data_IF_847498266360
#
_entry.id   IF_847498266360
#
_cell.length_a   1.000
_cell.length_b   1.000
_cell.length_c   1.000
_cell.angle_alpha   90.00
_cell.angle_beta   90.00
_cell.angle_gamma   90.00
#
_symmetry.space_group_name_H-M   'P 1'
#
loop_
_entity.id
_entity.type
_entity.pdbx_description
1 polymer ?
#
# COMPACT_ATOMS: atom_id res chain seq x y z
N UNK A 1 -7.46 27.95 6.42
CA UNK A 1 -6.40 27.74 7.19
C UNK A 1 -6.63 26.17 7.86
N UNK A 2 -5.81 25.08 7.65
CA UNK A 2 -5.78 23.92 7.99
C UNK A 2 -4.75 23.39 9.16
N UNK A 3 -5.07 22.78 10.12
CA UNK A 3 -4.11 22.33 10.80
C UNK A 3 -3.11 20.79 10.11
N UNK A 4 -2.16 20.63 10.24
CA UNK A 4 -1.56 18.89 9.28
C UNK A 4 -0.48 18.50 10.84
N UNK A 5 -0.43 17.52 11.23
CA UNK A 5 -0.34 16.73 12.10
C UNK A 5 0.52 15.57 11.33
N UNK A 6 1.65 15.35 11.48
CA UNK A 6 2.73 14.64 11.15
C UNK A 6 3.54 13.65 11.92
N UNK A 7 3.50 12.54 11.99
CA UNK A 7 3.91 11.55 12.66
C UNK A 7 5.21 11.44 12.37
N UNK A 8 6.73 11.91 13.44
CA UNK A 8 7.65 12.21 12.68
C UNK A 8 8.56 10.84 13.85
N UNK A 9 9.45 9.70 13.33
CA UNK A 9 10.29 8.76 14.14
C UNK A 9 11.42 8.42 12.91
N UNK A 10 12.01 7.91 13.77
CA UNK A 10 13.48 7.05 13.39
C UNK A 10 13.60 5.81 13.72
N UNK A 11 13.97 4.65 12.62
CA UNK A 11 14.17 3.47 12.85
C UNK A 11 14.78 2.56 14.35
N UNK A 12 16.06 3.68 14.10
CA UNK A 12 17.04 3.47 15.43
C UNK A 12 16.26 3.66 16.55
N UNK A 13 15.62 4.64 17.02
CA UNK A 13 15.82 5.55 18.35
C UNK A 13 14.08 4.85 19.06
N UNK A 14 13.15 3.82 18.17
CA UNK A 14 12.13 3.36 18.53
C UNK A 14 10.64 4.94 19.03
N UNK A 15 11.12 5.99 19.19
CA UNK A 15 10.52 7.26 19.59
C UNK A 15 9.74 7.81 18.70
N UNK A 16 8.02 8.20 18.76
CA UNK A 16 7.74 8.83 17.64
C UNK A 16 6.85 10.25 18.45
N UNK A 17 7.05 11.02 17.36
CA UNK A 17 6.38 12.48 17.80
C UNK A 17 5.47 12.81 17.07
N UNK A 18 5.21 13.81 17.10
CA UNK A 18 3.95 14.55 16.50
C UNK A 18 4.58 15.38 15.99
N UNK A 19 4.67 16.48 14.99
CA UNK A 19 4.88 17.92 14.65
C UNK A 19 3.51 18.24 13.88
N UNK A 20 3.33 19.26 14.73
CA UNK A 20 2.19 20.07 13.90
C UNK A 20 2.09 21.46 13.00
N UNK A 21 1.64 21.42 12.52
CA UNK A 21 1.83 22.61 11.46
C UNK A 21 0.72 23.70 10.78
N UNK A 22 0.48 24.65 10.75
CA UNK A 22 -0.48 25.51 10.44
C UNK A 22 -0.52 25.51 8.82
N UNK A 23 -1.55 25.63 8.35
CA UNK A 23 -1.07 25.73 6.46
C UNK A 23 -2.50 26.80 5.88
N UNK A 24 -2.31 27.63 4.95
CA UNK A 24 -3.22 28.44 4.97
C UNK A 24 -3.31 29.11 3.07
N UNK A 25 -2.53 28.68 2.89
CA UNK A 25 -2.06 28.47 1.61
C UNK A 25 -3.36 27.61 0.06
N UNK A 26 -2.86 27.43 -0.87
CA UNK A 26 -3.80 26.63 -1.90
C UNK A 26 -4.50 25.13 -1.49
N UNK A 27 -5.55 25.62 -1.11
CA UNK A 27 -5.97 24.10 -0.55
C UNK A 27 -6.58 23.49 -1.87
N UNK A 28 -6.37 23.53 -3.03
CA UNK A 28 -6.42 21.97 -4.07
C UNK A 28 -5.25 21.74 -4.54
N UNK A 29 -4.00 21.87 -3.95
CA UNK A 29 -2.96 21.26 -3.94
C UNK A 29 -3.33 19.70 -3.40
N UNK A 30 -1.84 18.68 -3.80
CA UNK A 30 -2.01 17.52 -3.10
C UNK A 30 -1.20 17.49 -1.66
N UNK A 31 -1.36 16.21 -0.82
CA UNK A 31 -0.34 15.84 0.33
C UNK A 31 0.48 16.35 -0.23
N UNK A 32 1.46 15.22 -1.10
CA UNK A 32 2.54 15.21 -2.00
C UNK A 32 3.23 16.58 -2.15
N UNK A 33 2.21 17.66 -3.46
CA UNK A 33 2.68 19.00 -3.06
C UNK A 33 2.93 19.80 -1.46
N UNK A 34 1.97 19.83 -0.81
CA UNK A 34 2.38 20.16 0.41
C UNK A 34 3.40 19.98 1.10
N UNK A 35 3.59 18.39 1.38
CA UNK A 35 4.97 18.19 2.14
C UNK A 35 6.37 18.43 1.13
N UNK A 36 6.40 18.69 -0.35
CA UNK A 36 7.46 19.37 -1.04
C UNK A 36 7.57 20.67 -0.63
N UNK A 37 6.30 21.37 -0.77
CA UNK A 37 6.19 22.99 0.09
C UNK A 37 6.99 23.22 1.48
N UNK A 38 6.49 22.20 2.34
CA UNK A 38 6.71 22.22 3.59
C UNK A 38 8.17 22.30 3.94
N UNK A 39 8.66 21.40 3.37
CA UNK A 39 10.25 20.97 2.99
C UNK A 39 11.36 22.28 2.50
N UNK A 40 10.40 22.94 1.35
CA UNK A 40 10.95 23.96 0.82
C UNK A 40 10.90 25.32 1.55
N UNK A 41 9.96 25.34 2.22
CA UNK A 41 9.48 26.89 3.10
C UNK A 41 10.17 26.36 4.22
N UNK A 42 11.06 27.45 5.07
CA UNK A 42 11.44 27.61 6.54
C UNK A 42 10.40 28.20 7.44
N UNK A 43 9.54 29.00 6.45
CA UNK A 43 8.57 29.53 7.56
C UNK A 43 7.40 28.36 7.36
N UNK A 44 7.00 27.68 6.59
CA UNK A 44 6.21 26.71 7.04
C UNK A 44 6.39 25.40 7.67
N UNK A 45 7.67 25.38 8.04
CA UNK A 45 8.11 24.43 8.83
C UNK A 45 8.56 24.85 10.63
N UNK A 46 7.91 25.86 10.49
CA UNK A 46 7.89 26.48 12.03
C UNK A 46 6.60 25.81 12.45
N UNK A 47 6.42 25.12 13.50
CA UNK A 47 5.54 24.10 13.86
C UNK A 47 4.45 25.47 14.76
N UNK A 48 3.27 24.97 15.53
CA UNK A 48 2.30 25.97 16.27
C UNK A 48 2.89 26.17 17.45
N UNK A 49 4.45 25.89 17.54
CA UNK A 49 4.72 26.71 19.17
C UNK A 49 6.33 27.53 18.55
N UNK A 50 6.40 27.66 17.28
CA UNK A 50 7.24 28.86 16.80
C UNK A 50 8.71 27.67 16.85
N UNK A 51 8.84 26.80 17.06
CA UNK A 51 9.88 25.79 16.65
C UNK A 51 10.50 25.70 14.94
N UNK A 52 10.88 25.55 14.55
CA UNK A 52 11.88 25.67 13.02
C UNK A 52 12.15 23.61 13.25
N UNK A 53 11.37 23.15 12.17
CA UNK A 53 11.49 21.25 11.98
C UNK A 53 12.29 21.35 11.34
N UNK A 54 12.91 20.10 11.74
CA UNK A 54 13.85 19.55 10.14
C UNK A 54 12.42 18.98 9.04
N UNK A 55 13.24 19.47 7.73
CA UNK A 55 12.38 18.56 6.85
C UNK A 55 11.73 16.84 6.80
N UNK A 56 10.61 17.01 6.36
CA UNK A 56 9.84 15.92 6.71
C UNK A 56 10.52 14.50 5.62
N UNK A 57 10.88 13.52 5.93
CA UNK A 57 11.37 12.15 5.15
C UNK A 57 10.19 11.29 4.31
N UNK A 58 9.94 10.98 3.16
CA UNK A 58 8.86 10.84 2.98
C UNK A 58 9.53 10.19 1.57
N UNK A 59 8.50 8.65 1.29
CA UNK A 59 9.17 8.52 -0.19
C UNK A 59 7.91 9.20 -1.66
N UNK A 60 8.60 9.59 -2.58
CA UNK A 60 8.31 9.53 -3.72
C UNK A 60 8.76 9.31 -4.99
N UNK A 61 8.15 9.40 -6.06
CA UNK A 61 8.53 8.95 -7.12
C UNK A 61 7.93 9.97 -8.52
N UNK A 62 7.15 9.02 -9.16
CA UNK A 62 6.36 9.81 -10.28
C UNK A 62 4.99 11.11 -9.99
N UNK A 63 4.84 11.44 -8.37
CA UNK A 63 3.78 12.14 -7.80
C UNK A 63 2.34 12.61 -8.79
N UNK A 64 2.25 10.99 -9.71
CA UNK A 64 1.12 11.29 -10.46
C UNK A 64 0.27 10.02 -10.27
N UNK A 65 0.29 9.51 -9.29
CA UNK A 65 -0.22 8.12 -9.21
C UNK A 65 -0.11 7.07 -9.41
N UNK A 66 1.07 6.45 -10.08
CA UNK A 66 1.41 5.28 -10.81
C UNK A 66 2.59 4.46 -10.30
N UNK A 67 3.36 5.14 -9.24
CA UNK A 67 4.50 4.47 -8.53
C UNK A 67 4.16 3.82 -7.21
N UNK A 68 3.30 3.89 -6.59
CA UNK A 68 3.00 3.75 -5.36
C UNK A 68 3.62 3.95 -3.80
N UNK A 69 4.70 4.85 -4.36
CA UNK A 69 6.01 5.10 -3.41
C UNK A 69 5.37 5.91 -2.21
N UNK A 70 4.32 6.90 -2.66
CA UNK A 70 4.02 8.21 -2.02
C UNK A 70 2.88 7.55 -0.79
N UNK A 71 2.59 6.52 -0.80
CA UNK A 71 2.05 4.95 -0.10
C UNK A 71 2.10 6.23 1.66
N UNK A 72 0.74 6.84 2.29
CA UNK A 72 1.00 6.61 3.64
C UNK A 72 -0.83 6.43 4.27
N UNK A 73 -0.75 6.73 5.56
CA UNK A 73 -1.85 7.08 6.16
C UNK A 73 -2.84 8.11 6.52
N UNK A 74 -3.66 8.37 5.54
CA UNK A 74 -3.59 10.37 5.89
C UNK A 74 -5.39 10.10 6.38
N UNK A 75 -5.92 11.04 7.61
CA UNK A 75 -6.91 10.56 8.31
C UNK A 75 -7.32 9.37 8.42
N UNK A 76 -6.50 8.21 8.62
CA UNK A 76 -6.67 7.08 9.01
C UNK A 76 -7.29 6.42 7.83
N UNK A 77 -6.76 6.78 6.59
CA UNK A 77 -7.13 5.81 5.69
C UNK A 77 -5.40 5.66 5.15
N UNK A 78 -5.00 4.54 4.62
CA UNK A 78 -3.89 4.31 3.47
C UNK A 78 -4.35 4.45 1.59
N UNK A 79 -3.53 5.81 1.55
CA UNK A 79 -3.57 6.33 0.20
C UNK A 79 -2.13 6.75 -0.32
N UNK A 80 -2.65 6.94 -1.92
CA UNK A 80 -1.47 7.96 -2.19
C UNK A 80 -1.36 9.55 -1.96
N UNK A 81 -0.22 10.14 -1.19
CA UNK A 81 -0.41 11.55 -0.98
C UNK A 81 -0.18 12.41 -2.17
N UNK A 82 0.24 11.72 -3.40
CA UNK A 82 -0.18 12.29 -4.86
C UNK A 82 -1.40 12.74 -5.41
N UNK A 83 -2.38 12.03 -4.79
CA UNK A 83 -3.90 11.73 -4.80
C UNK A 83 -5.03 11.73 -4.29
N UNK A 84 -4.22 12.90 -2.91
CA UNK A 84 -5.36 13.17 -1.96
C UNK A 84 -5.28 14.88 -2.05
N UNK A 85 -6.12 15.29 -2.69
CA UNK A 85 -6.23 17.04 -2.54
C UNK A 85 -6.35 17.33 -1.13
N UNK A 86 -5.61 17.99 -0.33
CA UNK A 86 -6.05 19.19 0.76
C UNK A 86 -7.88 19.48 0.69
N UNK A 87 -8.38 19.59 0.01
CA UNK A 87 -9.56 20.34 0.04
C UNK A 87 -10.80 19.37 0.09
N UNK A 88 -10.27 17.92 -0.15
CA UNK A 88 -10.78 16.64 0.46
C UNK A 88 -10.88 16.34 1.89
N UNK A 89 -9.43 15.93 1.80
CA UNK A 89 -8.72 15.62 3.13
C UNK A 89 -8.74 16.30 4.46
N UNK A 90 -8.65 18.13 3.73
CA UNK A 90 -8.87 18.64 5.59
C UNK A 90 -10.12 19.61 5.52
N UNK A 91 -11.06 19.06 4.63
CA UNK A 91 -12.67 19.78 4.96
C UNK A 91 -12.79 20.21 6.58
N UNK A 92 -12.40 19.33 7.56
CA UNK A 92 -12.77 19.16 8.67
C UNK A 92 -11.35 19.95 9.68
N UNK A 93 -10.60 20.94 8.96
CA UNK A 93 -9.67 21.99 9.57
C UNK A 93 -8.51 21.37 9.96
N UNK A 94 -8.30 20.10 9.93
CA UNK A 94 -7.45 19.42 10.46
C UNK A 94 -7.51 17.87 9.41
N UNK A 95 -5.79 17.77 9.05
CA UNK A 95 -5.33 16.42 8.65
C UNK A 95 -4.00 15.71 9.59
N UNK A 96 -3.97 14.67 9.68
CA UNK A 96 -3.76 13.78 10.01
C UNK A 96 -2.52 12.94 9.32
N UNK A 97 -1.25 13.17 9.31
CA UNK A 97 -0.26 12.14 8.55
C UNK A 97 0.76 11.16 9.22
N UNK A 98 0.27 9.74 8.84
CA UNK A 98 1.35 8.68 9.15
C UNK A 98 1.85 7.68 8.16
N UNK A 99 2.97 7.34 8.57
CA UNK A 99 3.61 5.90 7.81
C UNK A 99 2.81 5.33 7.93
N UNK A 100 2.58 3.88 7.35
CA UNK A 100 2.06 2.62 6.84
C UNK A 100 2.34 1.65 7.97
N UNK A 101 1.79 1.40 9.15
CA UNK A 101 2.32 1.12 10.39
C UNK A 101 2.21 -0.48 10.59
N UNK A 102 1.95 -1.27 9.20
CA UNK A 102 2.59 -2.59 9.15
C UNK A 102 3.83 -2.81 8.46
N UNK A 103 4.57 -2.01 8.30
CA UNK A 103 5.62 -2.08 7.64
C UNK A 103 6.65 -1.28 8.50
N UNK A 104 8.23 -2.05 7.71
CA UNK A 104 9.23 -1.16 9.11
C UNK A 104 9.60 0.10 8.84
N UNK A 105 9.68 0.91 9.29
CA UNK A 105 9.67 2.63 9.62
C UNK A 105 11.30 2.50 9.15
N UNK A 106 11.53 3.19 8.29
CA UNK A 106 13.07 3.66 7.71
C UNK A 106 13.24 5.28 8.64
N UNK A 107 12.14 6.58 8.12
CA UNK A 107 12.27 7.95 8.71
C UNK A 107 10.50 8.25 8.45
N UNK A 108 10.40 9.03 9.41
CA UNK A 108 9.32 9.93 9.40
C UNK A 108 8.25 9.04 8.88
N UNK A 109 7.83 9.70 7.72
CA UNK A 109 7.11 9.15 6.33
C UNK A 109 7.37 7.44 5.72
N UNK A 110 8.61 7.48 5.61
CA UNK A 110 9.30 6.41 4.60
C UNK A 110 9.47 5.32 5.74
N UNK A 111 8.69 4.23 4.73
CA UNK A 111 8.97 2.44 5.19
C UNK A 111 10.05 1.91 4.23
N UNK A 112 10.28 0.97 4.82
CA UNK A 112 10.44 -0.24 3.94
C UNK A 112 10.08 -1.21 3.54
N UNK A 113 9.64 -1.86 2.18
CA UNK A 113 8.84 -2.40 1.77
C UNK A 113 9.80 -4.05 0.93
N UNK A 114 10.87 -4.05 1.38
CA UNK A 114 11.89 -5.16 1.10
C UNK A 114 10.97 -6.56 1.56
N UNK A 115 10.69 -6.58 2.77
CA UNK A 115 10.40 -7.95 3.03
C UNK A 115 8.30 -7.87 2.64
N UNK A 116 8.40 -7.33 2.25
CA UNK A 116 7.15 -7.83 0.52
C UNK A 116 7.11 -8.42 -0.07
N UNK A 117 8.49 -7.67 -0.75
CA UNK A 117 8.85 -8.22 -1.99
C UNK A 117 9.69 -9.82 -1.57
N UNK A 118 10.79 -9.78 -0.52
CA UNK A 118 10.77 -11.02 -0.73
C UNK A 118 10.12 -12.48 -0.12
N UNK A 119 8.44 -11.71 0.68
CA UNK A 119 7.56 -12.67 0.79
C UNK A 119 6.83 -13.56 -0.12
N UNK A 120 6.81 -12.16 -1.61
CA UNK A 120 6.42 -12.73 -2.60
C UNK A 120 7.39 -13.67 -3.31
N UNK A 121 8.48 -13.32 -3.62
CA UNK A 121 9.56 -14.21 -4.00
C UNK A 121 9.66 -14.90 -3.83
N UNK A 122 9.99 -15.67 -2.05
CA UNK A 122 10.32 -17.08 -1.63
C UNK A 122 8.85 -17.80 -1.94
N UNK A 123 7.72 -17.47 -2.26
CA UNK A 123 5.99 -18.21 -2.78
C UNK A 123 6.01 -18.17 -4.31
N UNK A 124 7.09 -18.13 -5.08
CA UNK A 124 7.64 -18.25 -6.65
C UNK A 124 6.26 -18.07 -7.31
N UNK A 125 5.91 -16.36 -6.96
CA UNK A 125 4.26 -15.99 -7.78
C UNK A 125 5.17 -15.32 -9.15
N UNK A 126 5.93 -15.76 -9.73
CA UNK A 126 6.55 -15.43 -11.10
C UNK A 126 6.31 -16.65 -12.07
N UNK A 127 6.14 -16.22 -13.27
CA UNK A 127 6.01 -16.71 -15.04
C UNK A 127 7.72 -17.02 -15.71
N UNK A 128 7.95 -18.06 -15.20
CA UNK A 128 9.40 -18.46 -16.92
C UNK A 128 8.82 -18.44 -18.17
N UNK A 129 7.58 -18.68 -18.16
CA UNK A 129 7.64 -18.28 -19.98
C UNK A 129 5.57 -17.90 -19.57
N UNK A 130 5.81 -16.81 -20.06
CA UNK A 130 3.74 -16.22 -20.23
C UNK A 130 3.07 -16.69 -21.12
N UNK A 131 1.96 -17.46 -21.06
CA UNK A 131 0.86 -17.75 -22.26
C UNK A 131 0.08 -16.70 -22.12
N UNK A 132 -0.61 -16.41 -23.19
CA UNK A 132 -1.59 -15.32 -23.44
C UNK A 132 -3.08 -15.84 -23.25
N UNK A 133 -4.16 -15.84 -22.79
CA UNK A 133 -5.54 -16.38 -22.46
C UNK A 133 -6.16 -15.89 -23.90
N UNK A 134 -6.63 -16.66 -24.76
CA UNK A 134 -7.39 -16.24 -25.87
C UNK A 134 -9.21 -15.86 -24.47
N UNK A 135 -9.58 -15.96 -24.14
CA UNK A 135 -10.97 -15.54 -22.85
C UNK A 135 -10.54 -13.90 -22.88
N UNK A 136 -11.07 -13.36 -23.57
CA UNK A 136 -11.31 -11.49 -23.10
C UNK A 136 -11.38 -11.48 -21.39
N UNK A 137 -12.55 -11.82 -20.64
CA UNK A 137 -12.71 -11.66 -19.46
C UNK A 137 -11.34 -12.10 -18.69
N UNK A 138 -10.79 -12.73 -19.21
CA UNK A 138 -9.36 -13.75 -18.41
C UNK A 138 -8.10 -12.51 -18.64
N UNK A 139 -8.09 -11.98 -19.83
CA UNK A 139 -7.03 -11.20 -20.51
C UNK A 139 -6.93 -9.57 -19.68
N UNK A 140 -8.82 -9.33 -19.73
CA UNK A 140 -9.13 -8.20 -18.91
C UNK A 140 -8.59 -7.95 -17.56
N UNK A 141 -8.52 -9.02 -16.70
CA UNK A 141 -8.19 -9.39 -15.27
C UNK A 141 -6.85 -9.50 -15.08
N UNK A 142 -6.48 -10.01 -16.11
CA UNK A 142 -4.84 -10.03 -15.99
C UNK A 142 -4.64 -8.84 -16.26
N UNK A 143 -4.26 -7.66 -16.98
CA UNK A 143 -4.48 -6.67 -17.43
C UNK A 143 -4.53 -5.87 -15.74
N UNK A 144 -5.98 -6.06 -15.35
CA UNK A 144 -5.96 -4.69 -14.39
C UNK A 144 -5.15 -5.27 -12.91
N UNK A 145 -5.32 -6.68 -12.92
CA UNK A 145 -4.21 -7.07 -11.90
C UNK A 145 -2.63 -7.14 -11.92
N UNK A 146 -2.40 -6.52 -13.54
CA UNK A 146 -0.84 -5.88 -13.29
C UNK A 146 -0.64 -4.96 -13.50
N UNK A 147 -1.62 -3.93 -13.34
CA UNK A 147 -1.63 -2.59 -12.92
C UNK A 147 -1.45 -2.21 -11.20
N UNK A 148 -1.33 -3.00 -10.48
CA UNK A 148 -0.84 -2.94 -9.05
C UNK A 148 0.16 -2.40 -8.79
N UNK A 149 0.03 -1.18 -7.77
CA UNK A 149 1.41 -0.37 -7.60
C UNK A 149 2.56 -1.17 -6.41
N UNK A 150 2.16 -2.21 -6.15
CA UNK A 150 2.76 -2.83 -4.52
C UNK A 150 3.09 -1.62 -3.78
N UNK A 151 1.85 -0.81 -3.57
CA UNK A 151 2.00 0.28 -2.95
C UNK A 151 1.74 -0.14 -1.33
N UNK A 152 1.65 -1.31 -0.96
CA UNK A 152 0.83 -1.52 0.60
C UNK A 152 -0.21 -1.15 1.33
N UNK A 153 -0.90 0.09 0.24
CA UNK A 153 -2.11 0.07 0.98
C UNK A 153 -3.58 -0.75 1.30
N UNK A 154 -3.46 -1.70 0.39
CA UNK A 154 -4.24 -3.40 0.94
C UNK A 154 -3.64 -3.77 1.97
N UNK A 155 -2.54 -3.83 2.28
CA UNK A 155 -1.40 -4.15 3.62
C UNK A 155 -2.24 -3.81 4.43
N UNK A 156 -1.98 -2.46 4.68
CA UNK A 156 -2.16 -1.81 5.71
C UNK A 156 -3.64 -1.87 6.55
N UNK A 157 -4.55 -1.79 5.57
CA UNK A 157 -5.79 -1.64 6.03
C UNK A 157 -6.55 -3.29 6.24
N UNK A 158 -5.80 -4.36 5.88
CA UNK A 158 -6.43 -5.86 6.12
C UNK A 158 -6.25 -6.39 7.53
N UNK A 159 -7.66 -6.68 8.36
CA UNK A 159 -7.29 -7.00 9.52
C UNK A 159 -6.84 -8.03 9.76
N UNK A 160 -6.43 -9.18 8.80
CA UNK A 160 -5.60 -10.00 8.68
C UNK A 160 -4.03 -9.94 8.72
N UNK A 161 -3.66 -9.30 7.80
CA UNK A 161 -2.47 -9.02 7.90
C UNK A 161 -2.27 -8.29 9.10
N UNK A 162 -0.83 -8.99 9.97
CA UNK A 162 -0.71 -8.49 11.10
C UNK A 162 0.53 -7.66 11.21
N UNK A 163 1.09 -7.46 10.16
CA UNK A 163 2.32 -6.75 9.45
C UNK A 163 3.34 -7.97 9.17
N UNK A 164 4.64 -7.26 8.74
CA UNK A 164 5.90 -8.14 8.20
C UNK A 164 6.27 -8.87 8.99
N UNK A 165 6.38 -8.36 10.44
CA UNK A 165 6.86 -9.27 11.63
C UNK A 165 5.97 -9.97 12.29
N UNK A 166 4.99 -10.64 11.89
CA UNK A 166 4.08 -10.92 13.14
C UNK A 166 4.42 -12.21 13.47
N UNK A 167 5.92 -12.79 13.46
CA UNK A 167 6.43 -13.79 14.17
C UNK A 167 6.16 -15.18 13.65
N UNK A 168 5.40 -15.26 12.66
CA UNK A 168 5.00 -17.01 12.17
C UNK A 168 5.91 -17.45 10.76
N UNK A 169 6.47 -16.37 10.44
CA UNK A 169 7.70 -15.94 9.24
C UNK A 169 6.82 -16.53 8.29
N UNK A 170 7.20 -17.89 7.43
CA UNK A 170 6.99 -18.13 6.20
C UNK A 170 5.11 -18.67 6.12
N UNK A 171 4.85 -18.76 7.26
CA UNK A 171 3.79 -19.47 7.23
C UNK A 171 2.45 -17.58 7.97
N UNK A 172 2.92 -16.83 7.76
CA UNK A 172 2.32 -15.82 8.02
C UNK A 172 1.08 -15.66 7.07
N UNK A 173 -0.14 -14.95 7.40
CA UNK A 173 -0.70 -14.49 6.26
C UNK A 173 -0.44 -13.59 5.20
N UNK A 174 -0.29 -13.93 3.97
CA UNK A 174 0.49 -12.64 2.93
C UNK A 174 0.28 -11.38 2.48
N UNK A 175 -1.25 -11.51 2.67
CA UNK A 175 -2.08 -10.15 2.55
C UNK A 175 -2.37 -10.14 1.19
N UNK A 176 -3.16 -9.15 0.57
CA UNK A 176 -4.43 -9.28 -0.37
C UNK A 176 -3.51 -8.99 -1.77
N UNK A 177 -2.55 -8.39 -1.35
CA UNK A 177 -1.40 -8.02 -2.70
C UNK A 177 -0.97 -9.67 -2.95
N UNK A 178 -0.58 -10.99 -2.40
CA UNK A 178 -0.34 -12.27 -2.39
C UNK A 178 -1.05 -12.61 -3.14
N UNK A 179 -2.56 -12.41 -3.46
CA UNK A 179 -4.46 -13.58 -4.00
C UNK A 179 -3.44 -12.50 -5.53
N UNK A 180 -3.31 -10.78 -5.86
CA UNK A 180 -3.38 -10.25 -7.03
C UNK A 180 -2.50 -11.44 -7.73
N UNK A 181 -1.13 -11.04 -7.20
CA UNK A 181 0.11 -11.58 -7.63
C UNK A 181 -0.21 -12.74 -8.05
N UNK A 182 -0.56 -14.06 -7.25
CA UNK A 182 -1.24 -15.26 -7.62
C UNK A 182 -1.89 -15.27 -8.40
N UNK A 183 -3.15 -14.37 -8.75
CA UNK A 183 -4.18 -14.86 -10.28
C UNK A 183 -2.86 -14.23 -11.46
N UNK A 184 -2.59 -13.52 -11.00
CA UNK A 184 -1.45 -13.01 -12.25
C UNK A 184 -0.81 -14.17 -12.97
N UNK A 185 -0.04 -15.05 -11.75
CA UNK A 185 0.84 -15.75 -12.09
C UNK A 185 0.27 -17.28 -12.62
N UNK A 186 -1.04 -17.24 -11.97
CA UNK A 186 -1.61 -18.59 -11.89
C UNK A 186 -2.17 -18.33 -13.65
N UNK A 187 -2.93 -17.38 -14.27
CA UNK A 187 -3.45 -17.44 -15.41
C UNK A 187 -2.21 -17.19 -16.49
N UNK A 188 -1.00 -16.79 -16.47
CA UNK A 188 0.08 -16.47 -17.88
C UNK A 188 0.66 -17.51 -16.97
N UNK A 189 1.11 -18.47 -16.37
CA UNK A 189 2.00 -19.79 -16.09
C UNK A 189 1.25 -20.81 -17.68
N UNK A 190 2.53 -21.38 -18.15
CA UNK A 190 2.30 -22.28 -19.46
C UNK A 190 2.84 -23.53 -18.80
N UNK A 191 2.90 -23.95 -17.26
CA UNK A 191 3.36 -24.40 -15.91
C UNK A 191 2.06 -25.46 -15.02
N UNK A 192 1.64 -26.70 -15.29
CA UNK A 192 0.74 -26.93 -14.65
C UNK A 192 1.31 -27.30 -13.34
N UNK A 193 2.39 -27.92 -13.29
CA UNK A 193 2.88 -28.19 -12.36
C UNK A 193 2.97 -26.47 -11.20
N UNK A 194 4.04 -25.94 -11.60
CA UNK A 194 3.99 -24.64 -10.86
C UNK A 194 2.11 -24.19 -10.70
N UNK A 195 1.16 -23.85 -11.41
CA UNK A 195 -0.11 -23.88 -11.11
C UNK A 195 -0.63 -24.17 -10.03
N UNK A 196 -0.19 -25.38 -10.00
CA UNK A 196 -1.12 -26.50 -8.89
C UNK A 196 -0.40 -26.34 -7.58
N UNK A 197 1.10 -25.92 -7.80
CA UNK A 197 1.85 -25.76 -6.63
C UNK A 197 1.32 -23.92 -6.10
N UNK A 198 0.97 -23.09 -6.91
CA UNK A 198 0.38 -21.66 -6.41
C UNK A 198 -0.78 -21.95 -5.89
N UNK A 199 -2.02 -22.88 -6.31
CA UNK A 199 -3.25 -23.30 -5.28
C UNK A 199 -3.17 -24.12 -4.50
N UNK A 200 -1.81 -24.76 -4.11
CA UNK A 200 -2.16 -25.19 -2.51
C UNK A 200 -1.79 -24.02 -1.73
N UNK A 201 -0.32 -23.56 -1.86
CA UNK A 201 -0.01 -22.28 -1.48
C UNK A 201 -1.27 -21.13 -1.07
N UNK A 202 -1.81 -20.87 -1.93
CA UNK A 202 -2.96 -19.84 -2.16
C UNK A 202 -4.00 -20.24 -1.02
N UNK A 203 -4.16 -21.82 -1.12
CA UNK A 203 -5.23 -22.00 -0.22
C UNK A 203 -4.56 -22.03 0.93
N UNK A 204 -3.78 -22.65 1.56
CA UNK A 204 -3.27 -22.96 2.62
C UNK A 204 -2.73 -21.60 3.69
N UNK A 205 -2.19 -20.72 2.62
CA UNK A 205 -1.95 -19.30 3.32
C UNK A 205 -3.41 -18.05 3.44
N UNK A 206 -3.62 -18.12 2.15
CA UNK A 206 -4.55 -17.29 1.88
C UNK A 206 -5.79 -17.37 2.14
N UNK A 207 -6.73 -18.08 1.48
CA UNK A 207 -7.77 -18.83 1.42
C UNK A 207 -8.77 -18.98 2.86
N UNK A 208 -7.71 -19.64 3.51
CA UNK A 208 -8.32 -19.97 5.00
C UNK A 208 -7.65 -19.05 5.97
N UNK A 209 -7.17 -18.05 5.83
CA UNK A 209 -7.24 -17.04 6.69
C UNK A 209 -8.12 -15.75 5.97
N UNK A 210 -8.72 -15.44 5.14
CA UNK A 210 -8.90 -13.91 4.32
C UNK A 210 -10.44 -14.16 4.95
N UNK A 211 -10.82 -13.25 5.89
CA UNK A 211 -12.47 -12.66 6.63
C UNK A 211 -12.92 -12.22 5.58
N UNK A 212 -12.59 -12.03 4.14
CA UNK A 212 -12.94 -10.98 3.14
C UNK A 212 -13.89 -9.74 3.23
N UNK A 213 -13.04 -9.00 4.17
CA UNK A 213 -13.49 -7.76 5.01
C UNK A 213 -13.58 -6.58 3.71
N UNK A 214 -12.98 -7.19 2.78
CA UNK A 214 -12.70 -5.88 1.10
C UNK A 214 -12.37 -4.67 1.61
N UNK A 215 -11.81 -4.73 2.68
CA UNK A 215 -10.56 -3.12 3.15
C UNK A 215 -9.71 -2.82 1.64
N UNK A 216 -9.27 -3.91 1.57
CA UNK A 216 -7.93 -3.85 -0.03
C UNK A 216 -8.96 -3.42 -0.89
N UNK A 217 -9.71 -3.75 -1.68
CA UNK A 217 -10.92 -3.25 -2.51
C UNK A 217 -11.23 -1.87 -2.32
N UNK A 218 -11.11 -1.35 -1.17
CA UNK A 218 -11.99 -0.02 -0.88
C UNK A 218 -10.89 1.07 -0.46
N UNK A 219 -9.43 0.21 -0.31
CA UNK A 219 -8.35 1.40 -0.66
C UNK A 219 -7.84 1.83 -1.63
N UNK A 220 -7.77 0.59 -2.74
CA UNK A 220 -7.03 0.06 -3.68
C UNK A 220 -6.62 1.61 -4.49
N UNK A 221 -5.43 2.29 -4.67
CA UNK A 221 -5.58 3.58 -5.41
C UNK A 221 -5.35 3.23 -7.13
N UNK A 222 -5.38 2.12 -7.47
CA UNK A 222 -5.18 1.37 -9.05
C UNK A 222 -6.40 0.60 -9.15
N UNK A 223 -7.66 0.54 -8.03
CA UNK A 223 -8.74 0.03 -8.77
C UNK A 223 -8.63 -1.43 -8.78
N UNK A 224 -8.08 -2.12 -8.37
CA UNK A 224 -7.91 -3.76 -8.40
C UNK A 224 -9.30 -4.82 -7.78
N UNK A 225 -9.53 -4.82 -8.89
CA UNK A 225 -10.51 -5.89 -8.45
C UNK A 225 -10.68 -7.69 -7.45
N UNK A 226 -10.16 -6.66 -6.49
CA UNK A 226 -9.63 -8.28 -5.39
C UNK A 226 -10.64 -8.89 -5.05
N UNK A 227 -12.04 -8.62 -4.99
CA UNK A 227 -13.30 -9.59 -5.18
C UNK A 227 -13.43 -11.09 -6.19
N UNK A 228 -13.41 -9.73 -7.30
CA UNK A 228 -12.93 -10.91 -8.59
C UNK A 228 -11.93 -11.38 -8.87
N UNK A 229 -10.86 -11.47 -8.95
CA UNK A 229 -9.62 -12.29 -8.59
C UNK A 229 -9.65 -13.45 -7.39
N UNK A 230 -10.39 -12.83 -6.18
CA UNK A 230 -10.57 -13.76 -5.33
C UNK A 230 -11.27 -14.79 -5.41
N UNK A 231 -12.41 -14.50 -6.23
CA UNK A 231 -13.51 -15.75 -6.65
C UNK A 231 -13.31 -16.39 -7.49
N UNK A 232 -12.16 -15.67 -8.52
CA UNK A 232 -11.90 -16.96 -9.58
C UNK A 232 -10.52 -17.86 -9.23
N UNK A 233 -9.80 -17.46 -8.37
CA UNK A 233 -8.77 -18.61 -7.37
C UNK A 233 -9.74 -19.36 -6.62
N UNK A 234 -10.87 -18.72 -5.89
CA UNK A 234 -11.43 -19.70 -4.89
C UNK A 234 -12.36 -20.91 -5.62
N UNK A 235 -12.61 -20.67 -7.07
CA UNK A 235 -13.90 -21.50 -7.69
C UNK A 235 -13.00 -22.59 -8.09
N UNK A 236 -11.54 -22.74 -8.43
CA UNK A 236 -11.02 -23.86 -8.74
C UNK A 236 -10.61 -24.95 -7.81
N UNK A 237 -11.75 -24.64 -6.22
CA UNK A 237 -11.08 -25.57 -5.42
C UNK A 237 -12.17 -26.65 -5.09
N UNK A 238 -13.40 -26.33 -6.17
CA UNK A 238 -13.84 -27.85 -6.61
C UNK A 238 -13.79 -29.01 -7.27
N UNK A 239 -12.52 -29.04 -7.46
CA UNK A 239 -11.97 -30.52 -8.01
C UNK A 239 -11.46 -31.32 -7.23
#
# INVERSE_FOLDING_TARGET
>A
MITVHITRGEAVHGASHIDVFTYDGDMTITVADYLTLLNRDKALRTDVNGKLRPPVIWDCGCLEGKCGACAMVINGVPRLACRSFLDKVGRRGSITIRPLSKFPLSCDLSVSKDKMFETLKKRQIWTEKAVISEDTETRNLIYKSGQCLECGCCLEVCPNFKGIFDGRGDNAFPGPIYAVETYRADRTSDDDYHRHKLHILYNDLFYENCDNSMGCKAVCPAKIPHDELQARLNSKKRV
#
